data_IF_098283789377
#
_entry.id   IF_098283789377
#
_cell.length_a   1.000
_cell.length_b   1.000
_cell.length_c   1.000
_cell.angle_alpha   90.00
_cell.angle_beta   90.00
_cell.angle_gamma   90.00
#
_symmetry.space_group_name_H-M   'P 1'
#
loop_
_entity.id
_entity.type
_entity.pdbx_description
1 polymer ?
#
# COMPACT_ATOMS: atom_id res chain seq x y z
N UNK A 1 9.43 -15.04 3.44
CA UNK A 1 8.72 -15.40 4.36
C UNK A 1 7.44 -16.20 4.19
N UNK A 2 6.98 -16.53 5.14
CA UNK A 2 6.25 -17.63 4.84
C UNK A 2 4.36 -17.57 4.67
N UNK A 3 4.16 -17.82 3.65
CA UNK A 3 2.53 -17.41 2.97
C UNK A 3 1.55 -18.64 3.79
N UNK A 4 0.68 -18.11 4.49
CA UNK A 4 -0.14 -18.87 4.99
C UNK A 4 -1.90 -18.87 3.87
N UNK A 5 -2.26 -19.23 3.03
CA UNK A 5 -3.62 -18.66 2.41
C UNK A 5 -5.14 -19.84 3.16
N UNK A 6 -5.62 -19.53 3.43
CA UNK A 6 -7.12 -19.84 4.23
C UNK A 6 -8.18 -19.04 3.31
N UNK A 7 -8.76 -19.79 2.79
CA UNK A 7 -10.47 -20.01 2.09
C UNK A 7 -11.60 -19.45 3.45
N UNK A 8 -12.22 -18.33 3.23
CA UNK A 8 -13.21 -18.25 3.70
C UNK A 8 -14.51 -17.73 3.19
N UNK A 9 -15.87 -18.73 3.15
CA UNK A 9 -16.64 -17.81 2.48
C UNK A 9 -17.86 -17.39 3.68
N UNK A 10 -17.67 -15.93 3.00
CA UNK A 10 -18.73 -15.17 3.52
C UNK A 10 -19.54 -14.95 2.37
N UNK A 11 -20.29 -14.27 2.62
CA UNK A 11 -21.82 -13.28 2.63
C UNK A 11 -21.73 -12.28 2.02
N UNK A 12 -20.22 -11.26 2.67
CA UNK A 12 -20.15 -10.01 2.97
C UNK A 12 -19.47 -9.60 1.84
N UNK A 13 -19.67 -8.41 1.34
CA UNK A 13 -18.89 -7.49 0.28
C UNK A 13 -17.84 -7.15 1.11
N UNK A 14 -16.35 -6.57 0.27
CA UNK A 14 -15.42 -5.99 0.46
C UNK A 14 -15.75 -4.82 1.67
N UNK A 15 -16.52 -3.70 1.42
CA UNK A 15 -16.65 -2.96 2.12
C UNK A 15 -17.64 -3.44 3.23
N UNK A 16 -18.07 -3.91 3.54
CA UNK A 16 -19.38 -4.28 4.64
C UNK A 16 -17.86 -4.68 5.82
N UNK A 17 -17.09 -5.45 5.23
CA UNK A 17 -16.25 -6.42 6.07
C UNK A 17 -14.79 -5.20 6.57
N UNK A 18 -14.41 -4.53 5.94
CA UNK A 18 -13.69 -3.11 5.89
C UNK A 18 -14.50 -2.57 7.02
N UNK A 19 -15.55 -2.06 7.37
CA UNK A 19 -16.50 -1.46 8.05
C UNK A 19 -16.13 -1.93 9.09
N UNK A 20 -15.50 -3.62 9.89
CA UNK A 20 -15.47 -3.85 10.80
C UNK A 20 -14.25 -3.59 11.53
N UNK A 21 -13.21 -2.88 10.27
CA UNK A 21 -12.12 -2.76 11.24
C UNK A 21 -11.50 -1.10 10.87
N UNK A 22 -12.52 -0.66 10.21
CA UNK A 22 -12.29 0.99 9.77
C UNK A 22 -11.57 1.69 10.89
N UNK A 23 -11.58 1.54 12.04
CA UNK A 23 -10.85 2.30 12.82
C UNK A 23 -9.63 1.59 13.70
N UNK A 24 -9.04 0.37 13.17
CA UNK A 24 -7.56 -0.21 13.29
C UNK A 24 -6.60 0.69 12.31
N UNK A 25 -5.67 0.90 12.94
CA UNK A 25 -5.23 1.71 12.87
C UNK A 25 -4.03 1.50 11.32
N UNK A 26 -4.29 2.67 9.91
CA UNK A 26 -3.32 2.13 8.82
C UNK A 26 -4.27 0.86 7.96
N UNK A 27 -5.22 0.91 8.46
CA UNK A 27 -6.34 -0.40 7.75
C UNK A 27 -6.67 0.01 5.81
N UNK A 28 -6.36 -0.40 4.99
CA UNK A 28 -6.75 0.15 3.82
C UNK A 28 -7.19 -1.14 2.79
N UNK A 29 -8.33 -0.21 2.12
CA UNK A 29 -8.97 -1.08 1.30
C UNK A 29 -8.49 -0.63 -0.46
N UNK A 30 -8.20 -1.77 -0.97
CA UNK A 30 -8.05 -1.36 -2.33
C UNK A 30 -9.50 -2.23 -2.93
N UNK A 31 -10.79 -1.27 -3.52
CA UNK A 31 -12.36 -2.26 -3.79
C UNK A 31 -12.00 -1.69 -5.42
N UNK A 32 -12.82 -2.73 -5.97
CA UNK A 32 -12.72 -3.08 -7.25
C UNK A 32 -14.14 -2.91 -7.67
N UNK A 33 -14.52 -1.63 -8.08
CA UNK A 33 -15.61 -0.74 -8.30
C UNK A 33 -16.35 -1.28 -9.38
N UNK A 34 -15.70 -1.55 -10.75
CA UNK A 34 -15.67 -1.69 -11.69
C UNK A 34 -16.50 -3.26 -12.16
N UNK A 35 -17.62 -3.50 -12.63
CA UNK A 35 -17.80 -4.83 -12.86
C UNK A 35 -17.22 -5.20 -14.23
N UNK A 36 -15.95 -5.80 -14.29
CA UNK A 36 -15.06 -6.15 -15.72
C UNK A 36 -14.36 -7.61 -14.94
N UNK A 37 -14.59 -8.74 -15.85
CA UNK A 37 -14.30 -10.10 -15.41
C UNK A 37 -12.46 -9.75 -15.52
N UNK A 38 -11.73 -8.89 -16.14
CA UNK A 38 -10.67 -8.79 -16.51
C UNK A 38 -9.98 -7.73 -15.98
N UNK A 39 -10.42 -7.05 -15.73
CA UNK A 39 -9.91 -5.68 -14.67
C UNK A 39 -10.36 -5.41 -13.13
N UNK A 40 -11.30 -6.31 -12.70
CA UNK A 40 -11.88 -6.09 -11.41
C UNK A 40 -12.16 -7.05 -11.09
N UNK A 41 -11.08 -7.99 -10.97
CA UNK A 41 -11.14 -9.78 -10.20
C UNK A 41 -11.21 -9.42 -9.02
N UNK A 42 -10.56 -8.73 -7.97
CA UNK A 42 -10.09 -8.31 -6.87
C UNK A 42 -10.23 -7.42 -6.37
N UNK A 43 -10.88 -7.81 -5.05
CA UNK A 43 -10.62 -6.61 -3.79
C UNK A 43 -9.45 -7.03 -2.71
N UNK A 44 -8.75 -6.03 -1.95
CA UNK A 44 -8.33 -6.34 -1.11
C UNK A 44 -8.06 -4.97 -0.01
N UNK A 45 -7.92 -5.86 1.56
CA UNK A 45 -7.96 -5.05 2.39
C UNK A 45 -6.81 -5.57 3.54
N UNK A 46 -6.11 -4.63 3.69
CA UNK A 46 -4.54 -4.42 4.53
C UNK A 46 -5.04 -4.62 6.07
N UNK A 47 -4.42 -5.34 6.70
CA UNK A 47 -4.84 -5.38 8.39
C UNK A 47 -3.35 -5.69 8.87
N UNK A 48 -3.41 -5.30 10.41
CA UNK A 48 -2.33 -5.81 11.33
C UNK A 48 -0.77 -5.61 10.33
N UNK A 49 -0.58 -3.76 10.22
CA UNK A 49 0.34 -3.08 9.97
C UNK A 49 1.70 -3.19 10.85
N UNK A 50 2.47 -3.75 10.15
CA UNK A 50 4.46 -4.19 10.64
C UNK A 50 5.08 -3.05 10.47
N UNK A 51 5.10 -2.47 9.63
CA UNK A 51 5.85 -0.97 9.24
C UNK A 51 5.36 0.03 8.07
N UNK A 52 5.40 1.20 8.32
CA UNK A 52 5.23 2.26 7.30
C UNK A 52 5.65 2.69 6.95
N UNK A 53 6.24 3.08 5.61
CA UNK A 53 7.09 3.90 4.84
C UNK A 53 6.62 5.11 4.21
N UNK A 54 6.73 6.45 4.33
CA UNK A 54 6.67 7.47 4.15
C UNK A 54 7.29 8.80 3.46
N UNK A 55 7.14 9.14 2.63
CA UNK A 55 8.03 10.45 1.79
C UNK A 55 7.63 11.75 1.41
N UNK A 56 8.03 13.45 1.94
CA UNK A 56 8.01 14.24 2.22
C UNK A 56 9.58 14.85 0.92
N UNK A 57 9.28 15.18 0.11
CA UNK A 57 10.07 15.39 -1.38
C UNK A 57 10.84 14.61 -1.30
N UNK A 58 12.36 15.36 -0.82
CA UNK A 58 13.48 14.40 -0.57
C UNK A 58 13.76 13.35 0.56
N UNK A 59 12.81 13.46 1.56
CA UNK A 59 13.01 12.95 2.64
C UNK A 59 12.37 11.59 2.62
N UNK A 60 12.67 10.57 3.27
CA UNK A 60 12.29 9.10 3.80
C UNK A 60 12.13 8.77 4.83
N UNK A 61 11.10 8.47 5.44
CA UNK A 61 10.71 7.71 6.73
C UNK A 61 9.83 6.70 6.96
N UNK A 62 10.62 5.37 7.93
CA UNK A 62 10.17 4.50 8.43
C UNK A 62 9.74 4.08 9.84
N UNK A 63 8.54 3.74 9.78
CA UNK A 63 7.71 4.38 11.40
C UNK A 63 7.81 5.86 11.88
N UNK A 64 7.76 6.60 10.85
CA UNK A 64 8.04 7.81 11.94
C UNK A 64 9.92 8.45 11.92
N UNK A 65 10.72 7.61 11.63
CA UNK A 65 12.12 7.71 11.61
C UNK A 65 12.30 8.30 10.09
N UNK A 66 13.27 8.96 10.12
CA UNK A 66 13.90 9.72 9.28
C UNK A 66 15.22 8.80 8.96
N UNK A 67 14.98 8.84 7.44
CA UNK A 67 16.25 7.67 6.99
C UNK A 67 17.08 8.28 6.04
N UNK A 68 18.01 8.13 5.67
CA UNK A 68 18.62 8.64 4.21
C UNK A 68 19.09 8.07 3.42
N UNK A 69 18.48 8.51 2.59
CA UNK A 69 18.72 8.30 1.16
C UNK A 69 17.26 8.49 -0.32
N UNK A 70 17.39 8.18 -1.24
CA UNK A 70 16.58 8.32 -2.62
C UNK A 70 15.18 7.73 -1.80
N UNK A 71 14.07 8.12 -1.95
CA UNK A 71 12.71 7.50 -1.35
C UNK A 71 12.31 6.44 -2.19
N UNK A 72 12.80 6.60 -3.55
CA UNK A 72 12.64 5.54 -4.46
C UNK A 72 13.38 4.00 -4.07
N UNK A 73 14.18 4.59 -3.58
CA UNK A 73 15.56 3.34 -3.64
C UNK A 73 15.21 2.88 -2.27
N UNK A 74 15.08 3.70 -1.34
CA UNK A 74 14.20 3.14 -0.07
C UNK A 74 13.25 2.05 0.09
N UNK A 75 12.27 2.48 -0.55
CA UNK A 75 10.86 1.84 -1.49
C UNK A 75 11.16 0.52 -1.73
N UNK A 76 12.12 0.53 -2.86
CA UNK A 76 12.62 -0.53 -3.56
C UNK A 76 13.36 -1.70 -2.77
N UNK A 77 14.25 -1.24 -1.65
CA UNK A 77 14.88 -2.01 -0.91
C UNK A 77 14.04 -2.88 0.32
N UNK A 78 12.81 -1.85 0.61
CA UNK A 78 12.45 -2.81 1.38
C UNK A 78 11.43 -3.73 0.73
N UNK A 79 10.55 -3.45 -0.38
CA UNK A 79 10.43 -4.23 -1.10
C UNK A 79 11.01 -5.21 -1.76
N UNK A 80 12.51 -5.74 -1.62
CA UNK A 80 12.81 -6.80 -1.95
C UNK A 80 13.53 -7.79 -0.59
N UNK A 81 13.50 -6.91 0.42
CA UNK A 81 13.84 -7.43 1.39
C UNK A 81 12.43 -8.38 2.12
N UNK A 82 11.08 -7.55 1.60
CA UNK A 82 10.18 -8.58 2.27
C UNK A 82 9.36 -9.48 0.57
N UNK A 83 10.50 -9.87 -0.18
CA UNK A 83 10.23 -10.45 -1.78
C UNK A 83 9.32 -11.59 -1.13
N UNK A 84 7.91 -11.88 -1.80
CA UNK A 84 7.77 -13.38 -1.46
C UNK A 84 8.11 -14.03 -2.85
N UNK A 85 8.18 -15.40 -2.26
CA UNK A 85 8.98 -15.70 -4.11
C UNK A 85 7.90 -17.18 -4.10
N UNK A 86 6.88 -17.28 -3.69
CA UNK A 86 5.67 -18.26 -3.49
C UNK A 86 5.06 -17.73 -4.90
N UNK A 87 4.82 -18.89 -5.92
CA UNK A 87 4.13 -18.51 -7.11
C UNK A 87 3.00 -18.87 -6.91
N UNK A 88 2.03 -17.55 -7.15
CA UNK A 88 0.23 -17.97 -7.01
C UNK A 88 -0.73 -17.19 -8.06
N UNK A 89 -2.02 -17.93 -8.55
CA UNK A 89 -2.74 -17.06 -9.18
C UNK A 89 -3.27 -15.81 -8.57
N UNK A 90 -3.12 -15.49 -7.45
CA UNK A 90 -3.59 -14.19 -6.83
C UNK A 90 -2.87 -13.07 -6.73
N UNK A 91 -2.88 -11.83 -7.48
CA UNK A 91 -1.88 -10.62 -7.61
C UNK A 91 -1.24 -10.30 -6.55
N UNK A 92 -1.63 -10.50 -5.57
CA UNK A 92 -1.22 -9.85 -4.02
C UNK A 92 -1.51 -10.64 -3.11
N UNK A 93 -0.31 -11.37 -2.71
CA UNK A 93 -0.68 -12.51 -1.08
C UNK A 93 0.20 -11.96 -0.66
N UNK A 94 0.77 -10.64 -0.59
CA UNK A 94 1.64 -9.87 0.63
C UNK A 94 2.62 -8.99 0.08
N UNK A 95 3.23 -7.86 0.77
CA UNK A 95 3.35 -6.74 0.48
C UNK A 95 3.27 -5.54 1.26
N UNK A 96 3.12 -4.37 0.13
CA UNK A 96 2.39 -3.01 0.55
C UNK A 96 1.60 -2.91 -0.25
N UNK A 97 0.50 -1.99 0.46
CA UNK A 97 -0.45 -0.84 -0.40
C UNK A 97 -0.12 0.75 0.28
N UNK A 98 -0.40 1.45 -0.71
CA UNK A 98 -0.67 2.67 -0.69
C UNK A 98 -0.20 3.81 -2.00
N UNK A 99 -0.08 4.64 -1.97
CA UNK A 99 -0.29 5.58 -3.37
C UNK A 99 1.58 6.58 -3.43
N UNK A 100 1.49 6.48 -4.55
CA UNK A 100 2.52 7.73 -5.10
C UNK A 100 1.82 9.03 -5.46
N UNK A 101 1.87 10.38 -5.04
CA UNK A 101 1.58 11.53 -5.34
C UNK A 101 2.36 11.72 -6.80
N UNK A 102 0.92 12.84 -7.52
CA UNK A 102 1.87 13.48 -8.54
C UNK A 102 2.61 14.14 -8.35
N UNK A 103 2.82 14.71 -7.19
CA UNK A 103 3.80 15.87 -7.00
C UNK A 103 5.36 14.94 -6.69
N UNK A 104 5.03 13.65 -6.32
CA UNK A 104 6.16 13.06 -6.42
C UNK A 104 7.37 12.99 -7.89
N UNK A 105 7.11 13.31 -8.78
CA UNK A 105 7.48 13.53 -9.93
C UNK A 105 8.47 14.99 -10.02
N UNK A 106 8.31 15.68 -9.18
CA UNK A 106 9.51 16.54 -8.83
C UNK A 106 10.75 16.03 -7.86
N UNK A 107 10.55 14.67 -7.82
CA UNK A 107 11.96 14.34 -7.03
C UNK A 107 12.58 13.70 -8.37
N UNK A 108 12.00 13.23 -9.59
CA UNK A 108 12.78 12.99 -10.36
C UNK A 108 13.23 14.16 -11.39
N UNK A 109 12.08 14.99 -11.51
CA UNK A 109 12.55 16.38 -12.30
C UNK A 109 12.53 17.60 -11.76
N UNK A 110 13.26 18.36 -12.57
CA UNK A 110 12.96 19.84 -11.99
C UNK A 110 11.50 20.55 -12.50
N UNK A 111 10.28 20.23 -11.50
CA UNK A 111 9.19 20.90 -12.24
C UNK A 111 8.72 22.17 -11.19
N UNK A 112 8.50 23.75 -11.97
CA UNK A 112 8.22 24.56 -11.72
C UNK A 112 7.17 24.73 -10.14
N UNK A 113 7.21 25.19 -9.11
CA UNK A 113 7.01 25.14 -8.14
C UNK A 113 5.54 26.43 -8.24
N UNK A 114 4.46 26.18 -8.49
CA UNK A 114 3.18 26.96 -8.56
C UNK A 114 2.39 27.05 -7.44
N UNK A 115 1.58 25.63 -6.59
CA UNK A 115 1.38 25.63 -5.55
C UNK A 115 1.74 26.08 -4.31
N UNK A 116 0.64 26.32 -3.73
CA UNK A 116 0.94 26.69 -1.75
C UNK A 116 0.39 25.37 -1.52
N UNK A 117 1.14 24.53 -0.71
CA UNK A 117 0.99 23.49 0.43
C UNK A 117 -0.23 23.83 1.40
N UNK A 118 -1.74 23.80 1.25
CA UNK A 118 -2.51 23.81 2.34
C UNK A 118 -2.53 22.49 2.77
N UNK A 119 -2.23 21.19 2.81
CA UNK A 119 -2.12 19.98 3.63
C UNK A 119 -0.83 19.01 3.34
N UNK A 120 -0.41 18.84 4.51
CA UNK A 120 1.14 18.34 4.06
C UNK A 120 0.58 16.96 4.53
N UNK A 121 0.42 16.43 2.90
CA UNK A 121 0.31 15.11 2.61
C UNK A 121 1.46 14.30 2.12
N UNK A 122 2.26 13.44 2.51
CA UNK A 122 2.88 12.91 1.98
C UNK A 122 3.18 12.22 0.50
N UNK A 123 4.25 12.54 -0.19
CA UNK A 123 4.33 12.14 -1.84
C UNK A 123 4.28 10.71 -1.85
N UNK A 124 5.29 9.90 -1.01
CA UNK A 124 4.20 8.53 -1.32
C UNK A 124 3.88 8.12 0.52
N UNK A 125 3.22 6.97 0.43
CA UNK A 125 2.71 6.49 1.61
C UNK A 125 2.54 4.90 1.08
N UNK A 126 3.13 3.88 1.90
CA UNK A 126 3.10 2.70 1.37
C UNK A 126 3.14 1.99 3.43
N UNK A 127 1.99 0.90 3.13
CA UNK A 127 1.78 0.38 4.42
C UNK A 127 2.09 -1.27 3.87
N UNK A 128 2.80 -1.98 5.23
CA UNK A 128 3.37 -3.36 5.24
C UNK A 128 2.25 -3.95 5.87
N UNK A 129 1.93 -5.12 4.98
CA UNK A 129 0.91 -5.56 6.09
C UNK A 129 1.18 -7.04 6.39
N UNK A 130 1.29 -7.40 7.64
CA UNK A 130 1.03 -9.10 7.81
C UNK A 130 0.09 -9.80 7.09
N UNK A 131 -1.59 -9.33 7.01
CA UNK A 131 -2.25 -10.01 7.17
C UNK A 131 -3.03 -9.17 5.64
N UNK A 132 -3.77 -9.82 4.74
CA UNK A 132 -4.26 -9.17 3.66
C UNK A 132 -5.76 -10.18 2.86
N UNK A 133 -6.58 -9.15 3.42
CA UNK A 133 -8.09 -10.06 3.10
C UNK A 133 -8.11 -9.86 1.83
N UNK A 134 -8.62 -10.78 0.80
CA UNK A 134 -8.74 -11.01 -0.73
C UNK A 134 -9.85 -11.47 -1.02
N UNK A 135 -10.78 -10.62 -1.64
CA UNK A 135 -11.88 -10.78 -2.29
C UNK A 135 -11.96 -10.96 -4.03
N UNK A 136 -12.38 -12.62 -4.23
CA UNK A 136 -12.59 -12.94 -5.84
C UNK A 136 -13.67 -12.73 -6.25
#
# INVERSE_FOLDING_TARGET
>A
MNIHLKEIKLSLNPCEVYEAFRYERDTIILDSSKEDEKLSKYSFIGLNPYMTFCSFQNDGYIDGVKVKGNPFKILEELLKRDKIVEKSNIPLIGGSMGYISYDTGRIIEELPDSSSEDFKIPDMKFVFYRNIIIFD
#
